data_IF_415629845141
#
_entry.id   IF_415629845141
#
_cell.length_a   1.000
_cell.length_b   1.000
_cell.length_c   1.000
_cell.angle_alpha   90.00
_cell.angle_beta   90.00
_cell.angle_gamma   90.00
#
_symmetry.space_group_name_H-M   'P 1'
#
loop_
_entity.id
_entity.type
_entity.pdbx_description
1 polymer ?
#
# COMPACT_ATOMS: atom_id res chain seq x y z
N UNK A 1 17.01 -4.96 7.22
CA UNK A 1 15.54 -4.92 6.88
C UNK A 1 15.01 -6.01 5.99
N UNK A 2 14.64 -6.88 6.36
CA UNK A 2 14.28 -8.16 5.29
C UNK A 2 12.68 -7.96 5.55
N UNK A 3 12.19 -7.00 4.75
CA UNK A 3 10.48 -6.96 4.95
C UNK A 3 9.76 -7.72 3.55
N UNK A 4 10.40 -7.56 2.60
CA UNK A 4 10.02 -8.03 1.33
C UNK A 4 11.35 -9.58 0.95
N UNK A 5 10.76 -10.68 1.49
CA UNK A 5 11.58 -11.51 0.79
C UNK A 5 11.72 -11.84 -0.89
N UNK A 6 12.42 -12.32 -1.35
CA UNK A 6 12.01 -13.18 -3.06
C UNK A 6 11.87 -14.39 -2.98
N UNK A 7 11.10 -14.68 -4.29
CA UNK A 7 10.65 -15.68 -4.12
C UNK A 7 11.51 -17.00 -4.36
N UNK A 8 11.22 -18.29 -3.81
CA UNK A 8 11.62 -19.61 -3.46
C UNK A 8 12.78 -19.90 -4.85
N UNK A 9 12.45 -19.12 -5.99
CA UNK A 9 13.71 -19.53 -6.92
C UNK A 9 14.80 -18.28 -7.08
N UNK A 10 15.00 -17.84 -5.69
CA UNK A 10 15.92 -16.64 -5.56
C UNK A 10 15.48 -15.33 -6.32
N UNK A 11 14.71 -15.20 -7.18
CA UNK A 11 14.44 -13.57 -7.79
C UNK A 11 13.33 -12.91 -6.95
N UNK A 12 14.13 -11.82 -7.40
CA UNK A 12 12.70 -10.67 -6.15
C UNK A 12 11.52 -10.37 -7.24
N UNK A 13 11.68 -10.18 -8.88
CA UNK A 13 10.66 -10.07 -9.88
C UNK A 13 10.34 -9.25 -9.06
N UNK A 14 10.93 -7.68 -9.40
CA UNK A 14 10.57 -6.26 -8.90
C UNK A 14 9.33 -5.80 -10.04
N UNK A 15 8.88 -6.31 -11.38
CA UNK A 15 7.61 -5.79 -12.27
C UNK A 15 6.75 -6.20 -11.91
N UNK A 16 6.82 -7.81 -11.41
CA UNK A 16 5.64 -8.49 -11.11
C UNK A 16 4.28 -7.82 -9.75
N UNK A 17 2.97 -7.12 -10.58
CA UNK A 17 1.85 -6.64 -9.89
C UNK A 17 1.91 -7.99 -8.34
N UNK A 18 1.26 -6.88 -7.65
CA UNK A 18 1.04 -7.58 -5.89
C UNK A 18 -0.27 -7.93 -5.61
N UNK A 19 -0.31 -9.24 -5.08
CA UNK A 19 -1.85 -9.44 -4.91
C UNK A 19 -2.65 -8.71 -3.82
N UNK A 20 -3.91 -8.81 -3.59
CA UNK A 20 -3.89 -8.12 -2.16
C UNK A 20 -4.01 -8.95 -1.28
N UNK A 21 -3.48 -10.44 -1.09
CA UNK A 21 -3.59 -11.61 -0.52
C UNK A 21 -1.95 -10.99 0.34
N UNK A 22 -1.24 -11.32 -1.11
CA UNK A 22 0.56 -10.51 -0.93
C UNK A 22 0.86 -9.65 0.05
N UNK A 23 0.07 -8.50 -0.42
CA UNK A 23 -0.04 -6.84 0.09
C UNK A 23 -0.20 -7.24 1.88
N UNK A 24 -1.63 -7.91 1.91
CA UNK A 24 -1.64 -8.28 3.81
C UNK A 24 -0.45 -8.81 3.91
N UNK A 25 0.02 -10.26 3.52
CA UNK A 25 1.23 -10.47 3.99
C UNK A 25 2.31 -10.03 4.82
N UNK A 26 2.51 -8.80 3.78
CA UNK A 26 3.66 -7.58 3.55
C UNK A 26 3.78 -6.75 4.45
N UNK A 27 1.99 -6.14 4.65
CA UNK A 27 2.23 -5.13 5.84
C UNK A 27 1.94 -6.07 7.28
N UNK A 28 1.74 -7.33 7.13
CA UNK A 28 1.93 -8.07 8.41
C UNK A 28 3.00 -8.10 9.09
N UNK A 29 4.37 -7.83 7.71
CA UNK A 29 5.78 -8.13 8.54
C UNK A 29 6.57 -6.76 8.45
N UNK A 30 5.83 -6.08 7.89
CA UNK A 30 6.00 -4.10 7.43
C UNK A 30 6.19 -3.56 8.72
N UNK A 31 4.66 -4.14 9.24
CA UNK A 31 3.78 -3.17 10.86
C UNK A 31 3.16 -4.16 11.92
N UNK A 32 3.22 -3.19 12.91
CA UNK A 32 1.90 -3.62 13.85
C UNK A 32 0.52 -3.42 13.26
N UNK A 33 0.15 -4.68 13.06
CA UNK A 33 -1.37 -4.37 12.59
C UNK A 33 -2.61 -4.52 13.69
N UNK A 34 -2.36 -3.29 15.01
CA UNK A 34 -2.97 -3.56 16.12
C UNK A 34 -4.60 -3.82 15.27
N UNK A 35 -5.11 -4.51 15.86
CA UNK A 35 -6.84 -4.60 15.96
C UNK A 35 -7.79 -3.03 16.50
N UNK A 36 -8.61 -2.64 15.57
CA UNK A 36 -9.36 -1.64 15.79
C UNK A 36 -10.67 -1.37 15.33
N UNK A 37 -10.65 -2.89 14.57
CA UNK A 37 -12.40 -3.53 14.35
C UNK A 37 -12.23 -4.96 14.60
N UNK A 38 -13.29 -5.68 14.39
CA UNK A 38 -13.66 -7.22 14.04
C UNK A 38 -13.35 -7.49 12.98
N UNK A 39 -12.95 -8.64 12.61
CA UNK A 39 -12.47 -9.28 12.24
C UNK A 39 -13.80 -9.42 11.11
N UNK A 40 -13.76 -9.45 9.60
CA UNK A 40 -14.94 -9.68 8.78
C UNK A 40 -14.42 -11.23 8.18
N UNK A 41 -15.19 -12.36 8.59
CA UNK A 41 -15.34 -13.71 7.26
C UNK A 41 -15.97 -13.19 6.23
N UNK A 42 -14.89 -12.97 5.05
CA UNK A 42 -15.16 -13.37 3.79
C UNK A 42 -15.09 -14.32 3.36
N UNK A 43 -16.31 -14.62 2.23
CA UNK A 43 -17.27 -15.42 1.79
C UNK A 43 -15.66 -16.51 0.86
N UNK A 44 -14.74 -15.45 0.40
CA UNK A 44 -14.04 -16.02 -0.88
C UNK A 44 -12.32 -16.27 -0.62
N UNK A 45 -12.43 -16.09 1.35
CA UNK A 45 -10.99 -16.88 2.05
C UNK A 45 -11.57 -17.90 2.79
N UNK A 46 -10.81 -19.35 2.67
CA UNK A 46 -10.95 -20.47 3.08
C UNK A 46 -10.06 -20.11 4.36
N UNK A 47 -11.17 -20.78 5.37
CA UNK A 47 -10.34 -21.02 6.79
C UNK A 47 -8.54 -21.64 6.89
N UNK A 48 -8.34 -22.02 5.42
CA UNK A 48 -7.03 -22.82 5.27
C UNK A 48 -6.36 -22.18 4.49
N UNK A 49 -6.45 -20.63 4.06
CA UNK A 49 -6.03 -20.41 2.94
C UNK A 49 -4.75 -19.66 3.50
N UNK A 50 -3.83 -19.75 2.62
CA UNK A 50 -2.50 -19.19 3.59
C UNK A 50 -2.30 -17.93 3.92
N UNK A 51 -2.30 -17.12 3.57
CA UNK A 51 -2.81 -15.73 3.82
C UNK A 51 -3.99 -15.27 4.48
N UNK A 52 -4.86 -16.04 5.35
CA UNK A 52 -6.04 -16.05 5.50
C UNK A 52 -5.85 -14.88 7.11
N UNK A 53 -4.84 -15.51 7.77
CA UNK A 53 -4.29 -14.64 9.18
C UNK A 53 -3.66 -13.34 9.19
N UNK A 54 -3.24 -12.87 7.73
CA UNK A 54 -2.80 -11.83 7.36
C UNK A 54 -3.35 -10.76 7.02
N UNK A 55 -4.52 -11.55 6.16
CA UNK A 55 -5.58 -10.64 5.94
C UNK A 55 -6.99 -10.17 6.93
N UNK A 56 -6.79 -10.89 8.15
CA UNK A 56 -7.90 -10.65 8.89
C UNK A 56 -7.12 -9.60 9.92
N UNK A 57 -5.28 -9.53 10.29
CA UNK A 57 -4.74 -8.75 10.71
C UNK A 57 -4.99 -7.41 9.87
N UNK A 58 -4.68 -7.20 8.71
CA UNK A 58 -4.92 -6.23 7.98
C UNK A 58 -6.48 -5.62 7.77
N UNK A 59 -7.00 -6.43 7.74
CA UNK A 59 -8.71 -6.20 7.82
C UNK A 59 -8.99 -5.24 9.42
N UNK A 60 -8.61 -5.94 10.53
CA UNK A 60 -8.67 -5.42 11.80
C UNK A 60 -7.87 -4.09 12.11
N UNK A 61 -6.66 -4.24 11.36
CA UNK A 61 -6.02 -2.92 12.03
C UNK A 61 -6.28 -1.94 11.01
N UNK A 62 -7.42 -2.17 9.79
CA UNK A 62 -8.12 -0.90 8.80
C UNK A 62 -7.22 -0.52 7.63
N UNK A 63 -6.37 -1.14 7.44
CA UNK A 63 -5.21 -1.49 6.54
C UNK A 63 -5.86 -1.76 5.08
N UNK A 64 -6.36 -3.02 4.95
CA UNK A 64 -7.07 -3.78 3.93
C UNK A 64 -8.79 -3.32 4.32
N UNK A 65 -9.86 -3.23 3.10
CA UNK A 65 -11.26 -3.57 3.51
C UNK A 65 -11.52 -4.55 2.50
N UNK A 66 -12.56 -5.35 2.38
CA UNK A 66 -13.19 -6.01 1.46
C UNK A 66 -14.18 -5.06 0.80
N UNK A 67 -15.01 -6.01 0.27
CA UNK A 67 -15.98 -5.42 -0.87
C UNK A 67 -17.50 -5.20 -0.43
N UNK A 68 -18.44 -4.65 -0.72
CA UNK A 68 -19.85 -4.83 -0.16
C UNK A 68 -20.55 -5.92 -0.43
N UNK A 69 -19.83 -7.32 -1.15
CA UNK A 69 -20.37 -8.34 -1.32
C UNK A 69 -20.04 -9.76 -0.32
N UNK A 70 -19.22 -8.94 0.50
CA UNK A 70 -18.63 -10.04 1.66
C UNK A 70 -17.42 -10.80 1.20
N UNK A 71 -16.66 -9.89 -0.05
CA UNK A 71 -15.24 -10.58 -0.67
C UNK A 71 -14.48 -10.07 -0.22
N UNK A 72 -13.36 -10.83 -0.37
CA UNK A 72 -11.87 -9.69 0.06
C UNK A 72 -11.31 -9.72 -1.34
N UNK A 73 -11.32 -10.58 -2.49
CA UNK A 73 -10.36 -10.79 -3.60
C UNK A 73 -9.04 -10.88 -3.71
N UNK A 74 -8.54 -11.98 -2.96
CA UNK A 74 -7.68 -12.26 -2.48
C UNK A 74 -6.54 -12.49 -3.61
N UNK A 75 -7.00 -12.97 -4.25
CA UNK A 75 -6.37 -12.87 -6.17
C UNK A 75 -6.22 -11.55 -6.74
N UNK A 76 -6.73 -10.47 -6.47
CA UNK A 76 -6.54 -9.31 -7.50
C UNK A 76 -5.67 -8.44 -7.32
N UNK A 77 -4.65 -8.47 -8.07
CA UNK A 77 -4.08 -7.22 -8.03
C UNK A 77 -4.44 -5.77 -7.48
N UNK A 78 -3.55 -5.17 -6.47
CA UNK A 78 -3.50 -4.07 -5.76
C UNK A 78 -3.32 -2.85 -6.56
N UNK A 79 -4.11 -1.88 -7.10
CA UNK A 79 -3.90 -0.42 -7.66
C UNK A 79 -2.79 0.41 -7.02
N UNK A 80 -1.78 0.96 -7.53
CA UNK A 80 -0.80 2.71 -7.37
C UNK A 80 -1.74 3.15 -6.24
N UNK A 81 -3.15 3.50 -6.32
CA UNK A 81 -3.82 4.75 -5.43
C UNK A 81 -4.69 3.35 -4.38
N UNK A 82 -5.05 2.78 -4.38
CA UNK A 82 -5.33 1.41 -3.20
C UNK A 82 -4.23 1.22 -2.24
N UNK A 83 -2.85 0.77 -2.53
CA UNK A 83 -2.02 0.66 -1.91
C UNK A 83 -1.39 1.95 -0.95
N UNK A 84 -1.81 3.20 -1.17
CA UNK A 84 -1.46 4.46 -0.66
C UNK A 84 -2.47 5.22 0.11
N UNK A 85 -3.70 4.75 -0.21
CA UNK A 85 -5.29 4.68 0.76
C UNK A 85 -4.85 3.86 1.86
N UNK A 86 -4.56 2.26 1.15
CA UNK A 86 -4.32 1.76 2.54
C UNK A 86 -3.50 1.96 3.84
N UNK A 87 -2.14 1.94 3.31
CA UNK A 87 -1.17 2.32 4.27
C UNK A 87 -1.76 4.20 5.29
N UNK A 88 -1.92 4.58 4.34
CA UNK A 88 -2.33 6.65 5.21
C UNK A 88 -3.55 5.98 6.10
N UNK A 89 -4.53 5.43 5.50
CA UNK A 89 -5.47 4.95 6.50
C UNK A 89 -5.12 4.10 7.95
N UNK A 90 -4.49 2.60 7.38
CA UNK A 90 -3.75 1.89 8.19
C UNK A 90 -2.98 2.02 9.27
N UNK A 91 -1.99 3.24 9.16
CA UNK A 91 -1.95 4.25 9.86
C UNK A 91 -2.26 5.52 10.47
N UNK A 92 -3.25 5.45 10.24
CA UNK A 92 -4.39 7.00 10.76
C UNK A 92 -3.18 8.23 10.07
N UNK A 93 -2.04 8.17 9.32
CA UNK A 93 -2.04 9.33 9.04
C UNK A 93 -2.89 10.51 7.95
N UNK A 94 -2.33 11.55 7.81
CA UNK A 94 -4.08 12.82 7.79
C UNK A 94 -2.74 13.78 8.05
N UNK A 95 -3.54 15.15 7.43
CA UNK A 95 -3.13 16.61 7.47
C UNK A 95 -2.66 16.97 5.93
N UNK A 96 -2.83 16.17 4.59
CA UNK A 96 -2.61 16.55 3.56
C UNK A 96 -3.26 17.48 2.77
N UNK A 97 -2.69 18.34 2.48
CA UNK A 97 -3.29 19.67 1.55
C UNK A 97 -3.32 19.07 -0.16
N UNK A 98 -4.88 18.97 -0.53
CA UNK A 98 -4.76 18.55 -2.22
C UNK A 98 -3.95 19.58 -2.85
N UNK A 99 -3.65 20.83 -2.64
CA UNK A 99 -3.06 21.84 -3.64
C UNK A 99 -1.52 20.67 -3.61
N UNK A 100 -1.29 20.14 -2.67
CA UNK A 100 0.22 19.08 -2.72
C UNK A 100 0.36 18.38 -4.31
N UNK A 101 -1.05 17.63 -4.71
CA UNK A 101 -1.40 16.79 -5.66
C UNK A 101 -0.31 18.10 -7.19
N UNK A 102 -0.48 19.01 -7.40
CA UNK A 102 -0.02 19.72 -8.27
C UNK A 102 1.13 19.52 -8.97
N UNK A 103 1.86 18.61 -8.15
CA UNK A 103 3.08 17.83 -8.61
C UNK A 103 2.70 16.88 -9.51
N UNK A 104 1.66 16.09 -9.52
CA UNK A 104 1.52 15.10 -10.22
C UNK A 104 0.65 16.00 -11.85
N UNK A 105 1.06 15.10 -12.49
CA UNK A 105 0.28 15.84 -14.56
C UNK A 105 -0.45 15.18 -14.60
N UNK A 106 -0.97 13.73 -13.89
CA UNK A 106 -2.13 12.98 -14.05
C UNK A 106 -3.04 13.08 -12.97
N UNK A 107 -2.84 14.34 -11.89
CA UNK A 107 -3.82 14.49 -10.78
C UNK A 107 -5.38 13.73 -11.26
N UNK A 108 -6.03 14.45 -12.68
CA UNK A 108 -7.15 14.39 -12.45
C UNK A 108 -7.47 12.91 -12.70
N UNK A 109 -6.34 11.98 -12.67
CA UNK A 109 -6.88 10.52 -12.62
C UNK A 109 -7.11 9.61 -11.40
N UNK A 110 -6.34 10.63 -10.36
CA UNK A 110 -6.98 10.22 -8.48
C UNK A 110 -7.97 10.06 -8.57
N UNK A 111 -8.85 9.28 -8.20
CA UNK A 111 -10.21 9.06 -7.69
C UNK A 111 -10.65 9.33 -6.32
N UNK A 112 -11.55 10.22 -6.64
CA UNK A 112 -11.91 11.09 -5.18
C UNK A 112 -11.98 10.59 -3.74
N UNK A 113 -11.92 9.07 -3.97
CA UNK A 113 -11.99 8.32 -2.37
C UNK A 113 -10.35 8.24 -2.10
N UNK A 114 -9.51 8.80 -2.76
CA UNK A 114 -8.31 8.60 -3.13
C UNK A 114 -7.47 9.65 -1.96
N UNK A 115 -7.68 11.05 -3.07
CA UNK A 115 -7.16 12.52 -3.04
C UNK A 115 -6.66 12.94 -1.94
N UNK A 116 -7.44 12.96 -0.59
CA UNK A 116 -7.06 13.15 0.77
C UNK A 116 -5.88 11.92 1.07
N UNK A 117 -6.05 11.24 1.12
CA UNK A 117 -4.67 9.90 1.26
C UNK A 117 -3.62 10.25 -0.01
N UNK A 118 -3.41 10.21 -1.49
CA UNK A 118 -2.67 10.44 -2.29
C UNK A 118 -2.18 12.10 -1.41
N UNK A 119 -2.34 13.22 -1.21
CA UNK A 119 -2.11 14.53 -0.72
C UNK A 119 -1.34 14.00 0.50
N UNK A 120 -1.65 13.36 1.69
CA UNK A 120 -1.32 12.80 2.70
C UNK A 120 -0.05 12.22 3.07
N UNK A 121 -0.15 11.10 2.02
CA UNK A 121 1.33 10.66 1.26
C UNK A 121 2.43 11.52 0.60
N UNK A 122 1.64 12.39 -0.43
CA UNK A 122 2.65 13.20 -0.77
C UNK A 122 3.58 14.33 -0.12
N UNK A 123 2.79 14.50 1.09
CA UNK A 123 3.65 15.54 1.69
C UNK A 123 4.40 15.14 2.77
N UNK A 124 4.09 13.90 3.23
CA UNK A 124 4.99 12.79 4.05
C UNK A 124 6.56 12.38 3.19
N UNK A 125 6.43 12.65 2.11
CA UNK A 125 7.35 12.42 1.41
C UNK A 125 7.12 10.32 0.99
N UNK A 126 6.27 9.86 1.44
CA UNK A 126 6.34 8.37 1.12
C UNK A 126 5.95 8.16 -0.22
N UNK A 127 5.59 8.57 -1.18
CA UNK A 127 5.50 8.43 -2.83
C UNK A 127 6.85 8.70 -3.66
N UNK A 128 7.19 7.38 -4.25
CA UNK A 128 8.43 7.20 -4.49
C UNK A 128 7.43 6.91 -6.53
N UNK A 129 8.30 7.74 -7.54
CA UNK A 129 7.72 7.84 -8.80
C UNK A 129 9.30 7.45 -9.80
N UNK A 130 9.28 6.44 -10.33
CA UNK A 130 9.94 6.66 -11.33
C UNK A 130 9.62 5.42 -12.79
N UNK A 131 10.17 6.31 -14.06
CA UNK A 131 11.31 7.46 -13.69
C UNK A 131 10.36 8.25 -13.96
N UNK A 132 9.42 8.55 -14.12
CA UNK A 132 8.70 10.13 -14.19
C UNK A 132 8.17 10.14 -13.01
N UNK A 133 8.61 11.22 -12.33
CA UNK A 133 8.93 11.58 -11.36
C UNK A 133 7.38 12.51 -10.65
N UNK A 134 6.44 12.71 -11.70
CA UNK A 134 5.70 13.89 -11.76
C UNK A 134 4.48 12.92 -12.38
N UNK A 135 4.29 11.66 -12.54
CA UNK A 135 3.18 10.71 -12.57
C UNK A 135 2.69 9.77 -11.89
N UNK A 136 1.44 10.07 -10.87
CA UNK A 136 1.44 9.14 -9.98
C UNK A 136 0.62 7.78 -10.58
N UNK A 137 0.10 7.68 -11.37
CA UNK A 137 -0.60 6.76 -11.76
C UNK A 137 -1.66 5.62 -11.22
N UNK A 138 -2.52 5.99 -10.90
CA UNK A 138 -2.91 5.74 -9.77
C UNK A 138 -4.10 4.35 -10.27
N UNK A 139 -4.44 4.15 -11.42
CA UNK A 139 -4.96 2.77 -11.40
C UNK A 139 -4.17 1.99 -12.25
N UNK A 140 -2.78 2.26 -11.96
CA UNK A 140 -1.85 1.06 -12.59
C UNK A 140 -1.84 0.12 -11.70
N UNK A 141 -1.54 -0.71 -12.03
CA UNK A 141 -1.29 -2.41 -10.69
C UNK A 141 -0.14 -2.05 -10.18
N UNK A 142 0.22 -1.52 -8.78
CA UNK A 142 1.88 -1.39 -8.09
C UNK A 142 2.45 -2.60 -8.30
N UNK A 143 3.71 -2.76 -9.11
CA UNK A 143 4.82 -3.83 -8.53
C UNK A 143 5.18 -4.19 -7.07
N UNK A 144 6.10 -5.08 -7.15
CA UNK A 144 6.63 -5.70 -6.31
C UNK A 144 7.27 -4.89 -5.93
N UNK A 145 8.75 -3.84 -6.85
CA UNK A 145 9.73 -2.64 -6.49
C UNK A 145 8.93 -1.55 -5.93
N UNK A 146 7.62 -1.28 -6.41
CA UNK A 146 6.89 0.10 -6.22
C UNK A 146 6.52 0.09 -4.87
N UNK A 147 5.95 -1.03 -4.42
CA UNK A 147 5.44 -1.76 -3.06
C UNK A 147 6.42 -0.89 -2.12
N UNK A 148 7.73 -2.04 -2.41
CA UNK A 148 9.11 -2.39 -1.11
C UNK A 148 9.27 -0.68 -1.17
N UNK A 149 9.42 0.47 -2.50
CA UNK A 149 9.87 1.65 -2.24
C UNK A 149 8.72 2.61 -1.47
N UNK A 150 7.66 2.48 -1.67
CA UNK A 150 6.60 2.89 -0.88
C UNK A 150 6.59 2.71 0.98
N UNK A 151 6.46 1.06 1.13
CA UNK A 151 6.84 0.91 2.86
C UNK A 151 8.07 1.35 3.16
N UNK A 152 9.33 1.47 2.41
CA UNK A 152 10.35 2.02 3.30
C UNK A 152 9.93 3.71 3.25
N UNK A 153 9.44 4.18 2.24
CA UNK A 153 9.32 5.57 2.72
C UNK A 153 8.34 5.71 3.91
N UNK A 154 7.61 4.95 4.05
CA UNK A 154 6.44 4.97 4.75
C UNK A 154 7.05 4.64 6.35
N UNK A 155 8.19 3.76 6.67
CA UNK A 155 9.02 3.95 7.50
C UNK A 155 9.69 4.66 8.11
N UNK A 156 9.90 5.38 6.78
CA UNK A 156 10.72 6.72 7.09
C UNK A 156 9.76 7.56 7.57
N UNK A 157 8.60 7.87 7.08
CA UNK A 157 8.08 8.99 7.58
C UNK A 157 7.57 9.00 9.09
N UNK A 158 7.34 7.47 9.45
CA UNK A 158 7.24 7.40 10.82
C UNK A 158 8.18 7.39 11.62
N UNK A 159 9.44 7.24 11.44
CA UNK A 159 10.39 7.33 12.15
C UNK A 159 10.78 6.16 12.90
N UNK A 160 10.78 4.81 11.88
CA UNK A 160 10.51 3.89 11.90
C UNK A 160 11.86 3.02 11.42
N UNK A 161 12.74 3.67 10.58
CA UNK A 161 14.08 3.57 9.75
C UNK A 161 15.03 4.93 9.32
N UNK A 162 16.39 4.77 8.67
CA UNK A 162 16.72 6.14 8.39
C UNK A 162 16.19 6.79 6.83
N UNK A 163 16.64 8.16 6.50
CA UNK A 163 16.12 8.40 5.12
C UNK A 163 16.76 7.85 4.41
N UNK A 164 16.71 7.75 2.92
CA UNK A 164 17.72 7.71 1.84
C UNK A 164 17.47 8.63 0.83
N UNK A 165 18.36 9.46 0.65
CA UNK A 165 18.26 10.37 -0.65
C UNK A 165 17.68 9.94 -1.94
N UNK A 166 16.65 10.28 -2.73
CA UNK A 166 16.25 10.11 -4.08
C UNK A 166 15.73 11.14 -4.66
N UNK A 167 15.99 10.99 -6.04
CA UNK A 167 15.24 12.30 -6.48
C UNK A 167 13.99 12.07 -7.22
N UNK A 168 13.56 10.81 -6.80
CA UNK A 168 12.25 10.37 -7.11
C UNK A 168 11.28 9.98 -6.02
N UNK A 169 11.48 10.35 -4.97
CA UNK A 169 10.55 11.01 -3.60
C UNK A 169 10.19 12.23 -4.08
N UNK A 170 8.69 11.94 -4.39
CA UNK A 170 7.76 13.11 -4.75
C UNK A 170 7.62 13.89 -3.11
#
# INVERSE_FOLDING_TARGET
MNIISGFPDGTFKPDQGLTRAQYAALLAKAFELAPRRDATNFKDVAADFWAKVAIEKANRGGFLAGYPDITFRPNQNLTRAQAVVSLVNGLQLGGGNPNSLSVYSDRALIPSFATAQVATATERKMVVNYPARDRFSPARDITRGEISALIYQTLVATNRTQPINSPYIV
#
